data_IF_088453093058
#
_entry.id   IF_088453093058
#
_cell.length_a   1.000
_cell.length_b   1.000
_cell.length_c   1.000
_cell.angle_alpha   90.00
_cell.angle_beta   90.00
_cell.angle_gamma   90.00
#
_symmetry.space_group_name_H-M   'P 1'
#
loop_
_entity.id
_entity.type
_entity.pdbx_description
1 polymer ?
#
# COMPACT_ATOMS: atom_id res chain seq x y z
N UNK A 1 -13.56 -3.13 13.47
CA UNK A 1 -13.27 -2.36 12.43
C UNK A 1 -11.93 -1.47 12.06
N UNK A 2 -10.87 -2.18 11.25
CA UNK A 2 -10.05 -1.46 10.71
C UNK A 2 -9.24 -1.28 9.69
N UNK A 3 -8.70 -0.14 9.79
CA UNK A 3 -7.89 0.54 8.28
C UNK A 3 -6.99 0.81 7.93
N UNK A 4 -6.26 0.81 6.82
CA UNK A 4 -4.84 0.82 6.16
C UNK A 4 -4.82 1.68 5.11
N UNK A 5 -4.16 2.50 4.72
CA UNK A 5 -3.58 3.27 3.90
C UNK A 5 -2.71 2.53 2.03
N UNK A 6 -3.24 3.00 1.45
CA UNK A 6 -2.45 2.50 -0.25
C UNK A 6 -2.60 3.82 -1.01
N UNK A 7 -1.21 3.81 -1.65
CA UNK A 7 -1.05 5.35 -2.30
C UNK A 7 -0.34 4.99 -3.43
N UNK A 8 -0.94 5.52 -4.67
CA UNK A 8 -0.92 5.62 -5.99
C UNK A 8 -0.14 7.22 -6.68
N UNK A 9 1.00 6.44 -7.13
CA UNK A 9 1.75 8.22 -7.15
C UNK A 9 2.39 7.42 -8.70
N UNK A 10 1.15 7.93 -9.83
CA UNK A 10 2.02 8.18 -11.26
C UNK A 10 3.27 9.11 -11.56
N UNK A 11 4.14 8.63 -12.17
CA UNK A 11 5.08 9.76 -13.00
C UNK A 11 4.87 9.56 -14.26
N UNK A 12 5.66 10.14 -15.14
CA UNK A 12 5.74 9.58 -17.06
C UNK A 12 6.51 8.75 -17.02
N UNK A 13 7.91 8.01 -16.51
CA UNK A 13 8.25 7.16 -17.04
C UNK A 13 8.04 5.79 -15.72
N UNK A 14 7.31 5.56 -14.44
CA UNK A 14 6.99 4.68 -13.51
C UNK A 14 5.78 5.00 -12.91
N UNK A 15 5.80 4.32 -12.45
CA UNK A 15 4.17 4.16 -10.94
C UNK A 15 4.18 3.72 -9.69
N UNK A 16 4.27 4.52 -8.83
CA UNK A 16 4.60 4.05 -7.40
C UNK A 16 3.42 3.47 -6.74
N UNK A 17 3.46 2.30 -5.83
CA UNK A 17 2.58 2.01 -5.14
C UNK A 17 3.31 2.02 -3.60
N UNK A 18 2.74 2.91 -2.71
CA UNK A 18 2.83 2.63 -0.70
C UNK A 18 2.17 2.04 -1.12
N UNK A 19 2.57 1.11 -0.26
CA UNK A 19 1.46 -0.28 1.05
C UNK A 19 1.93 0.02 2.12
N UNK A 20 1.00 -0.26 3.45
CA UNK A 20 1.16 -0.71 4.67
C UNK A 20 1.39 -2.25 4.86
N UNK A 21 1.88 -2.09 5.71
CA UNK A 21 2.50 -3.71 6.13
C UNK A 21 2.04 -4.11 7.37
N UNK A 22 1.52 -2.88 8.38
CA UNK A 22 0.89 -3.26 9.64
C UNK A 22 -0.52 -2.45 9.83
N UNK A 23 -1.30 -2.82 10.81
CA UNK A 23 -2.36 -1.94 11.12
C UNK A 23 -1.88 -1.28 12.37
N UNK A 24 -0.94 0.20 12.44
CA UNK A 24 -0.96 0.48 12.88
C UNK A 24 0.68 0.78 12.93
N UNK A 25 1.54 1.33 13.98
CA UNK A 25 2.88 1.18 14.22
C UNK A 25 3.63 1.14 15.52
N UNK A 26 4.88 0.16 15.76
CA UNK A 26 5.01 0.23 17.73
C UNK A 26 6.34 1.32 17.79
N UNK A 27 6.55 1.70 16.50
CA UNK A 27 8.24 2.38 16.95
C UNK A 27 7.98 3.90 17.26
N UNK A 28 7.10 4.33 17.52
CA UNK A 28 7.15 5.51 18.11
C UNK A 28 7.57 6.67 17.74
N UNK A 29 7.72 6.83 16.44
CA UNK A 29 8.17 8.16 15.79
C UNK A 29 7.67 9.35 16.30
N UNK A 30 8.11 10.06 16.49
CA UNK A 30 7.29 11.50 17.20
C UNK A 30 6.66 12.10 16.43
N UNK A 31 7.21 12.27 14.70
CA UNK A 31 7.33 12.57 13.29
C UNK A 31 5.91 11.93 12.87
N UNK A 32 5.68 10.65 13.23
CA UNK A 32 5.20 9.58 12.34
C UNK A 32 3.16 9.62 12.59
N UNK A 33 1.96 10.53 11.76
CA UNK A 33 0.78 10.06 12.38
C UNK A 33 0.56 8.70 13.08
N UNK A 34 0.99 7.92 11.85
CA UNK A 34 0.54 6.23 12.05
C UNK A 34 0.75 5.62 13.58
N UNK A 35 2.47 6.11 14.08
CA UNK A 35 2.83 5.61 15.63
C UNK A 35 2.12 6.64 16.47
N UNK A 36 1.08 7.60 16.23
CA UNK A 36 0.16 8.55 17.28
C UNK A 36 -0.84 7.12 17.77
N UNK A 37 -1.47 6.24 16.71
CA UNK A 37 -2.53 5.22 16.82
C UNK A 37 -1.87 4.05 17.40
N UNK A 38 -0.61 3.92 17.79
CA UNK A 38 -0.28 2.59 18.38
C UNK A 38 0.12 1.57 17.73
N UNK A 39 0.40 0.49 17.88
CA UNK A 39 0.55 -0.47 16.93
C UNK A 39 -1.07 -1.64 17.34
N UNK A 40 -1.10 -2.24 16.74
CA UNK A 40 -2.43 -2.93 16.41
C UNK A 40 -2.12 -4.80 16.27
N UNK A 41 -1.91 -4.92 14.46
CA UNK A 41 -1.13 -6.23 14.89
C UNK A 41 -0.49 -5.97 12.99
N UNK A 42 0.08 -6.93 12.77
CA UNK A 42 0.31 -7.49 11.35
C UNK A 42 -0.45 -7.56 10.33
N UNK A 43 -0.52 -7.39 8.85
CA UNK A 43 -1.13 -7.16 8.08
C UNK A 43 -0.93 -9.16 7.27
N UNK A 44 -1.41 -9.97 7.24
CA UNK A 44 -1.97 -11.21 6.84
C UNK A 44 -1.33 -10.97 5.13
N UNK A 45 -0.51 -12.01 4.51
CA UNK A 45 0.09 -11.70 3.39
C UNK A 45 -0.65 -11.22 2.11
N UNK A 46 -1.97 -12.09 1.95
CA UNK A 46 -3.41 -11.85 1.37
C UNK A 46 -3.60 -10.01 1.79
N UNK A 47 -3.71 -9.35 2.62
CA UNK A 47 -3.74 -7.98 3.06
C UNK A 47 -3.07 -7.19 2.38
N UNK A 48 -1.87 -7.64 2.86
CA UNK A 48 -0.59 -7.11 2.01
C UNK A 48 -0.34 -6.93 0.17
N UNK A 49 -0.64 -8.10 -0.11
CA UNK A 49 -0.72 -8.23 -1.86
C UNK A 49 -2.23 -7.63 -2.21
N UNK A 50 -3.55 -7.96 -1.41
CA UNK A 50 -4.65 -7.05 -1.55
C UNK A 50 -4.75 -6.10 -2.22
N UNK A 51 -3.73 -5.29 -1.48
CA UNK A 51 -3.29 -3.50 -1.80
C UNK A 51 -3.26 -3.64 -3.34
N UNK A 52 -2.23 -4.38 -3.31
CA UNK A 52 -1.69 -4.09 -5.15
C UNK A 52 -2.85 -4.47 -6.16
N UNK A 53 -3.07 -6.04 -5.95
CA UNK A 53 -4.33 -6.19 -6.45
C UNK A 53 -5.44 -5.34 -6.71
N UNK A 54 -5.92 -4.69 -5.69
CA UNK A 54 -7.07 -3.65 -5.74
C UNK A 54 -6.46 -2.47 -6.08
N UNK A 55 -5.48 -1.94 -6.33
CA UNK A 55 -5.31 -1.28 -6.94
C UNK A 55 -4.96 -1.04 -8.26
N UNK A 56 -4.45 -2.24 -8.55
CA UNK A 56 -4.53 -2.66 -10.09
C UNK A 56 -5.28 -2.69 -10.84
N UNK A 57 -6.67 -3.77 -10.31
CA UNK A 57 -7.66 -3.45 -10.67
C UNK A 57 -8.38 -1.84 -10.83
N UNK A 58 -8.38 -1.18 -10.14
CA UNK A 58 -8.96 -0.07 -10.01
C UNK A 58 -8.51 1.01 -10.85
N UNK A 59 -7.15 0.94 -11.11
CA UNK A 59 -6.34 2.13 -11.94
C UNK A 59 -6.58 1.26 -13.75
N UNK A 60 -6.81 0.08 -13.92
CA UNK A 60 -7.05 -0.32 -15.14
C UNK A 60 -5.52 -0.88 -15.77
N UNK A 61 -4.93 -1.97 -15.68
CA UNK A 61 -3.62 -1.85 -16.02
C UNK A 61 -4.25 -2.77 -16.82
N UNK A 62 -3.86 -1.85 -18.49
CA UNK A 62 -4.16 -2.60 -19.56
C UNK A 62 -2.87 -3.48 -19.76
N UNK A 63 -3.53 -4.93 -20.15
CA UNK A 63 -2.85 -6.20 -20.31
C UNK A 63 -1.80 -5.71 -21.18
N UNK A 64 -1.31 -4.88 -21.39
CA UNK A 64 -0.05 -4.78 -22.95
C UNK A 64 1.05 -5.62 -21.82
N UNK A 65 0.91 -7.01 -22.30
CA UNK A 65 2.18 -7.62 -22.34
C UNK A 65 3.68 -7.50 -22.17
N UNK A 66 3.98 -7.27 -21.15
CA UNK A 66 5.35 -6.48 -21.05
C UNK A 66 5.69 -5.15 -19.88
N UNK A 67 5.03 -4.46 -19.73
CA UNK A 67 4.86 -3.39 -19.41
C UNK A 67 4.20 -3.21 -17.56
N UNK A 68 5.13 -4.11 -16.71
CA UNK A 68 4.40 -3.42 -15.14
C UNK A 68 4.24 -2.48 -14.48
N UNK A 69 3.10 -1.88 -14.56
CA UNK A 69 3.15 -0.15 -13.96
C UNK A 69 3.38 -0.42 -12.59
N UNK A 70 3.05 -1.33 -11.68
CA UNK A 70 3.29 -1.10 -10.46
C UNK A 70 4.58 -2.30 -10.08
N UNK A 71 5.87 -2.08 -9.70
CA UNK A 71 7.07 -2.60 -9.95
C UNK A 71 7.32 -3.26 -8.49
#
# INVERSE_FOLDING_TARGET
DQDVETVYIPEEDRATLCVSSQVGCALECKFCSTAQQGFNRNLKVSEIIGQVWRAAREIGLQKETGRRPIT
#
